data_IF_190512202829
#
_entry.id   IF_190512202829
#
_cell.length_a   1.000
_cell.length_b   1.000
_cell.length_c   1.000
_cell.angle_alpha   90.00
_cell.angle_beta   90.00
_cell.angle_gamma   90.00
#
_symmetry.space_group_name_H-M   'P 1'
#
loop_
_entity.id
_entity.type
_entity.pdbx_description
1 polymer ?
#
# COMPACT_ATOMS: atom_id res chain seq x y z
N UNK A 1 9.86 0.90 -36.93
CA UNK A 1 9.31 1.96 -36.54
C UNK A 1 10.77 3.28 -35.76
N UNK A 2 10.30 4.59 -35.87
CA UNK A 2 10.59 5.17 -34.84
C UNK A 2 10.69 5.23 -33.18
N UNK A 3 11.46 5.66 -32.03
CA UNK A 3 11.04 5.56 -30.89
C UNK A 3 9.66 6.24 -30.41
N UNK A 4 9.23 7.61 -30.93
CA UNK A 4 7.98 8.02 -31.08
C UNK A 4 6.87 7.46 -31.60
N UNK A 5 6.94 7.01 -32.62
CA UNK A 5 5.82 5.78 -33.06
C UNK A 5 5.34 4.96 -32.27
N UNK A 6 6.65 4.03 -31.48
CA UNK A 6 6.25 3.02 -30.45
C UNK A 6 5.55 3.71 -29.14
N UNK A 7 6.27 4.61 -28.81
CA UNK A 7 5.51 5.43 -27.32
C UNK A 7 4.94 5.63 -27.79
N UNK A 8 3.78 6.15 -29.04
CA UNK A 8 2.01 7.00 -29.31
C UNK A 8 1.40 5.74 -29.41
N UNK A 9 1.74 4.47 -29.99
CA UNK A 9 1.12 2.93 -30.15
C UNK A 9 1.16 2.50 -29.02
N UNK A 10 1.96 2.16 -28.06
CA UNK A 10 2.11 1.63 -26.74
C UNK A 10 1.64 2.30 -25.55
N UNK A 11 1.19 3.52 -25.97
CA UNK A 11 0.99 4.48 -24.53
C UNK A 11 2.15 4.63 -23.84
N UNK A 12 2.99 5.08 -24.14
CA UNK A 12 4.10 4.95 -23.13
C UNK A 12 5.31 6.13 -23.23
N UNK A 13 6.12 6.80 -22.03
CA UNK A 13 6.82 7.60 -22.96
C UNK A 13 8.23 6.74 -23.47
N UNK A 14 8.71 8.06 -24.31
CA UNK A 14 10.36 7.48 -25.08
C UNK A 14 11.20 7.28 -24.08
N UNK A 15 10.98 7.92 -22.72
CA UNK A 15 12.12 7.82 -21.46
C UNK A 15 11.94 6.20 -21.01
N UNK A 16 10.44 5.81 -20.94
CA UNK A 16 10.40 4.48 -20.55
C UNK A 16 10.80 3.39 -21.42
N UNK A 17 10.73 3.93 -23.07
CA UNK A 17 11.41 2.92 -23.51
C UNK A 17 12.61 3.02 -24.05
N UNK A 18 13.55 3.50 -23.80
CA UNK A 18 15.00 3.99 -23.56
C UNK A 18 15.25 2.80 -21.80
N UNK A 19 14.52 3.45 -20.94
CA UNK A 19 14.72 2.24 -19.75
C UNK A 19 14.79 1.00 -20.21
N UNK A 20 13.44 0.64 -20.75
CA UNK A 20 13.24 -1.17 -21.00
C UNK A 20 14.78 -1.47 -22.00
N UNK A 21 15.07 -0.17 -23.16
CA UNK A 21 16.28 -0.97 -23.82
C UNK A 21 17.66 -0.89 -23.09
N UNK A 22 17.76 -0.01 -21.64
CA UNK A 22 18.97 -0.32 -20.99
C UNK A 22 18.73 -1.31 -19.83
N UNK A 23 17.52 -1.91 -19.78
CA UNK A 23 17.24 -2.90 -18.80
C UNK A 23 17.44 -4.60 -19.55
N UNK A 24 17.77 -4.39 -21.05
CA UNK A 24 17.66 -5.47 -22.09
C UNK A 24 16.19 -6.03 -22.06
N UNK A 25 14.94 -5.32 -21.70
CA UNK A 25 14.16 -5.75 -21.89
C UNK A 25 13.43 -5.59 -23.27
N UNK A 26 13.71 -4.50 -24.08
CA UNK A 26 13.39 -3.83 -25.80
C UNK A 26 14.99 -3.89 -26.31
N UNK A 27 14.79 -4.37 -27.57
CA UNK A 27 15.60 -4.22 -28.69
C UNK A 27 15.55 -3.03 -29.98
N UNK A 28 16.23 -2.64 -29.87
CA UNK A 28 16.50 -2.01 -31.05
C UNK A 28 17.42 -2.17 -32.22
N UNK A 29 17.42 -1.88 -33.57
CA UNK A 29 18.14 -1.78 -34.55
C UNK A 29 18.87 -0.39 -34.85
N UNK A 30 19.64 -0.35 -35.18
CA UNK A 30 20.47 0.90 -35.90
C UNK A 30 20.14 0.84 -37.52
N UNK A 31 19.85 1.80 -38.47
CA UNK A 31 19.96 2.06 -39.38
C UNK A 31 21.43 2.07 -39.91
N UNK A 32 21.62 2.53 -41.56
CA UNK A 32 23.34 2.53 -41.81
C UNK A 32 23.46 4.09 -41.07
N UNK A 33 22.37 4.99 -40.79
CA UNK A 33 22.48 6.20 -40.31
C UNK A 33 22.61 6.27 -38.83
N UNK A 34 22.48 5.37 -38.23
CA UNK A 34 23.31 5.17 -36.54
C UNK A 34 21.77 5.55 -35.94
N UNK A 35 20.67 5.45 -36.59
CA UNK A 35 19.15 5.90 -35.93
C UNK A 35 18.52 4.63 -35.38
N UNK A 36 17.91 4.42 -34.11
CA UNK A 36 17.33 3.27 -33.76
C UNK A 36 15.99 3.05 -34.14
N UNK A 37 16.11 2.18 -34.42
CA UNK A 37 15.02 1.70 -35.46
C UNK A 37 13.91 0.47 -34.67
N UNK A 38 12.39 0.48 -34.71
CA UNK A 38 11.99 -1.21 -33.96
C UNK A 38 11.53 -1.86 -34.87
N UNK A 39 11.23 -2.75 -34.54
CA UNK A 39 10.38 -4.24 -35.34
C UNK A 39 8.38 -3.70 -35.07
N UNK A 40 7.74 -4.21 -36.11
CA UNK A 40 6.20 -3.90 -35.33
C UNK A 40 5.84 -4.50 -34.03
N UNK A 41 6.63 -5.97 -33.98
CA UNK A 41 6.34 -6.61 -32.85
C UNK A 41 6.84 -5.98 -31.64
N UNK A 42 7.74 -4.55 -30.94
CA UNK A 42 8.23 -3.88 -30.47
C UNK A 42 6.56 -3.43 -29.57
N UNK A 43 5.85 -2.62 -30.32
CA UNK A 43 4.48 -2.66 -29.83
C UNK A 43 3.71 -3.79 -29.05
N UNK A 44 3.64 -4.48 -29.41
CA UNK A 44 3.18 -5.74 -28.63
C UNK A 44 3.78 -6.44 -27.16
N UNK A 45 5.38 -6.12 -27.75
CA UNK A 45 6.38 -6.40 -26.34
C UNK A 45 6.62 -5.36 -25.52
N UNK A 46 6.22 -4.31 -25.77
CA UNK A 46 6.18 -3.19 -24.98
C UNK A 46 4.79 -3.03 -23.76
N UNK A 47 4.30 -3.45 -24.39
CA UNK A 47 2.79 -3.18 -23.80
C UNK A 47 2.67 -4.90 -22.60
N UNK A 48 3.51 -5.81 -22.97
CA UNK A 48 3.62 -6.99 -21.96
C UNK A 48 4.35 -6.66 -21.51
N UNK A 49 5.58 -6.00 -20.94
CA UNK A 49 6.30 -5.12 -20.35
C UNK A 49 5.42 -4.47 -19.38
N UNK A 50 5.01 -3.70 -19.63
CA UNK A 50 3.48 -3.25 -19.10
C UNK A 50 3.02 -4.02 -18.15
N UNK A 51 2.35 -4.59 -18.18
CA UNK A 51 1.49 -5.62 -17.79
C UNK A 51 2.96 -6.45 -16.74
N UNK A 52 3.81 -6.89 -17.01
CA UNK A 52 4.76 -7.25 -16.42
C UNK A 52 4.85 -6.18 -14.75
N UNK A 53 5.40 -4.89 -15.16
CA UNK A 53 5.24 -3.82 -14.01
C UNK A 53 4.12 -3.40 -13.11
N UNK A 54 2.83 -3.76 -13.87
CA UNK A 54 1.72 -3.58 -13.35
C UNK A 54 1.37 -4.37 -11.89
N UNK A 55 1.95 -5.76 -12.41
CA UNK A 55 1.65 -7.09 -11.58
C UNK A 55 3.68 -6.87 -10.44
N UNK A 56 3.45 -6.21 -10.16
CA UNK A 56 5.04 -5.03 -9.52
C UNK A 56 6.24 -6.51 -9.77
N UNK A 57 6.62 -6.79 -11.14
CA UNK A 57 7.45 -7.90 -11.59
C UNK A 57 9.22 -6.62 -11.44
N UNK A 58 10.27 -6.93 -10.96
CA UNK A 58 11.58 -6.08 -11.07
C UNK A 58 11.40 -6.45 -12.35
N UNK A 59 12.50 -5.56 -12.96
CA UNK A 59 13.01 -5.44 -14.30
C UNK A 59 13.81 -6.71 -14.26
N UNK A 60 14.89 -7.27 -13.27
CA UNK A 60 15.78 -8.45 -13.41
C UNK A 60 14.65 -9.61 -13.57
N UNK A 61 13.57 -9.60 -12.88
CA UNK A 61 12.39 -10.52 -13.15
C UNK A 61 11.94 -11.08 -14.44
N UNK A 62 11.63 -10.06 -14.62
CA UNK A 62 11.15 -9.55 -16.46
C UNK A 62 11.93 -9.94 -17.57
N UNK A 63 13.28 -9.42 -16.95
CA UNK A 63 14.32 -9.87 -18.22
C UNK A 63 14.54 -11.89 -17.93
N UNK A 64 14.32 -12.17 -17.06
CA UNK A 64 13.99 -13.47 -16.79
C UNK A 64 13.25 -14.46 -17.75
N UNK A 65 12.17 -13.96 -17.29
CA UNK A 65 10.78 -14.35 -17.91
C UNK A 65 10.38 -14.54 -19.73
N UNK A 66 11.06 -13.20 -19.54
CA UNK A 66 11.06 -12.70 -21.68
C UNK A 66 11.20 -13.70 -22.45
N UNK A 67 12.25 -14.68 -22.55
CA UNK A 67 12.63 -15.49 -23.63
C UNK A 67 11.98 -16.65 -23.47
N UNK A 68 10.69 -16.90 -22.06
CA UNK A 68 9.72 -18.10 -22.31
C UNK A 68 8.49 -17.12 -23.35
N UNK A 69 8.64 -16.38 -22.98
CA UNK A 69 7.36 -15.37 -24.32
C UNK A 69 7.80 -15.85 -25.08
N UNK A 70 9.32 -15.18 -25.73
CA UNK A 70 9.90 -15.78 -26.76
C UNK A 70 9.20 -16.71 -27.77
N UNK A 71 9.75 -18.20 -26.91
CA UNK A 71 10.10 -19.20 -27.00
C UNK A 71 8.54 -19.93 -27.10
N UNK A 72 8.08 -19.47 -26.62
CA UNK A 72 6.19 -19.72 -26.33
C UNK A 72 6.48 -21.01 -25.39
N UNK A 73 7.86 -21.28 -24.79
CA UNK A 73 8.16 -22.41 -23.78
C UNK A 73 8.25 -21.43 -22.18
N UNK A 74 7.38 -21.88 -21.47
CA UNK A 74 7.48 -21.64 -19.64
C UNK A 74 8.41 -22.48 -19.20
N UNK A 75 10.03 -22.05 -18.98
CA UNK A 75 11.09 -22.87 -18.27
C UNK A 75 10.31 -23.11 -16.51
N UNK A 76 10.93 -24.29 -15.92
CA UNK A 76 10.42 -24.05 -14.77
C UNK A 76 11.49 -23.18 -13.90
N UNK A 77 12.24 -22.07 -14.36
CA UNK A 77 12.79 -21.19 -13.34
C UNK A 77 11.92 -19.72 -13.43
N UNK A 78 11.34 -19.91 -14.96
CA UNK A 78 10.48 -18.52 -15.45
C UNK A 78 8.95 -18.81 -14.23
N UNK A 79 8.85 -20.27 -14.16
CA UNK A 79 7.25 -20.30 -13.37
C UNK A 79 7.76 -20.13 -11.99
N UNK A 80 8.86 -20.70 -11.18
CA UNK A 80 9.07 -20.43 -9.82
C UNK A 80 9.34 -19.40 -9.74
N UNK A 81 9.76 -17.68 -10.13
CA UNK A 81 10.04 -16.39 -10.32
C UNK A 81 8.55 -16.29 -10.25
N UNK A 82 7.85 -15.98 -11.46
CA UNK A 82 6.46 -15.83 -10.81
C UNK A 82 5.84 -16.30 -9.78
N UNK A 83 5.87 -17.39 -9.39
CA UNK A 83 5.16 -18.21 -8.36
C UNK A 83 6.04 -17.52 -6.99
N UNK A 84 7.40 -17.37 -6.84
CA UNK A 84 7.49 -16.06 -5.94
C UNK A 84 7.55 -14.89 -6.11
N UNK A 85 7.04 -13.87 -6.77
CA UNK A 85 6.28 -12.86 -6.77
C UNK A 85 5.19 -13.15 -6.44
N UNK A 86 4.54 -13.81 -7.06
CA UNK A 86 2.95 -13.45 -6.11
C UNK A 86 2.87 -14.10 -4.93
N UNK A 87 3.58 -14.66 -4.58
CA UNK A 87 3.89 -15.29 -3.03
C UNK A 87 4.59 -13.94 -1.88
N UNK A 88 5.23 -12.92 -2.48
CA UNK A 88 5.33 -12.07 -2.42
C UNK A 88 4.61 -11.30 -1.79
N UNK A 89 3.82 -10.94 -3.13
CA UNK A 89 2.67 -9.96 -3.20
C UNK A 89 1.35 -10.46 -1.98
N UNK A 90 1.16 -11.98 -1.99
CA UNK A 90 0.11 -12.14 -0.76
C UNK A 90 0.37 -12.30 0.06
N UNK A 91 2.09 -12.55 0.67
CA UNK A 91 2.59 -11.56 2.05
C UNK A 91 1.74 -10.02 2.08
N UNK A 92 1.98 -9.63 0.99
CA UNK A 92 2.38 -7.75 1.18
C UNK A 92 0.35 -7.68 1.42
N UNK A 93 -0.19 -8.47 1.27
CA UNK A 93 -2.48 -8.29 1.26
C UNK A 93 -2.25 -8.68 2.44
N UNK A 94 -1.68 -10.02 3.14
CA UNK A 94 -1.68 -10.34 4.45
C UNK A 94 -1.63 -9.16 5.57
N UNK A 95 -0.50 -8.37 5.33
CA UNK A 95 0.31 -7.47 6.14
C UNK A 95 -0.36 -6.32 6.42
N UNK A 96 -1.26 -5.57 5.42
CA UNK A 96 -1.97 -4.90 4.90
C UNK A 96 -3.26 -4.74 5.14
N UNK A 97 -3.91 -5.83 5.07
CA UNK A 97 -4.99 -6.85 5.91
C UNK A 97 -5.06 -6.41 7.33
N UNK A 98 -3.81 -7.53 8.13
CA UNK A 98 -3.86 -6.88 9.45
C UNK A 98 -3.59 -5.24 10.34
N UNK A 99 -2.58 -4.97 9.09
CA UNK A 99 -2.47 -3.62 9.87
C UNK A 99 -4.13 -2.03 9.70
N UNK A 100 -5.01 -2.89 8.54
CA UNK A 100 -6.42 -2.32 8.61
C UNK A 100 -7.37 -2.69 9.63
N UNK A 101 -7.12 -4.22 10.17
CA UNK A 101 -8.01 -4.38 11.65
C UNK A 101 -7.16 -3.98 12.15
N UNK A 102 -5.97 -3.82 12.60
CA UNK A 102 -5.48 -2.72 13.85
C UNK A 102 -6.15 -1.51 13.76
N UNK A 103 -6.19 -1.06 12.68
CA UNK A 103 -7.15 0.51 12.49
C UNK A 103 -8.46 0.49 13.08
N UNK A 104 -9.02 -0.83 12.35
CA UNK A 104 -10.79 -0.91 12.75
C UNK A 104 -11.00 -1.04 14.18
N UNK A 105 -9.64 -1.91 14.92
CA UNK A 105 -9.80 -1.89 16.22
C UNK A 105 -9.75 -0.67 17.30
N UNK A 106 -8.91 0.62 16.69
CA UNK A 106 -8.39 1.99 16.82
C UNK A 106 -9.51 2.60 17.01
N UNK A 107 -10.55 2.48 15.55
CA UNK A 107 -11.81 3.59 15.53
C UNK A 107 -12.93 2.92 16.39
N UNK A 108 -13.31 1.63 16.52
CA UNK A 108 -13.68 1.12 17.36
C UNK A 108 -14.03 1.66 18.80
N UNK A 109 -12.81 1.68 19.52
CA UNK A 109 -11.95 2.41 20.45
C UNK A 109 -11.67 3.56 20.55
N UNK A 110 -11.85 4.58 19.50
CA UNK A 110 -12.02 6.11 19.51
C UNK A 110 -13.36 6.61 19.65
N UNK A 111 -14.45 5.57 19.07
CA UNK A 111 -15.93 6.11 19.00
C UNK A 111 -16.44 4.90 20.23
N UNK A 112 -15.88 4.42 21.28
CA UNK A 112 -16.81 4.02 22.26
C UNK A 112 -15.13 4.06 23.17
N UNK A 113 -14.89 4.73 23.90
CA UNK A 113 -13.96 5.29 24.43
C UNK A 113 -13.89 4.59 25.94
N UNK A 114 -13.59 3.71 26.63
CA UNK A 114 -13.20 3.02 27.79
C UNK A 114 -12.14 3.75 28.86
N UNK A 115 -12.35 3.99 30.38
CA UNK A 115 -11.01 4.03 30.90
C UNK A 115 -9.85 3.18 30.84
N UNK A 116 -10.22 1.55 30.49
CA UNK A 116 -9.63 0.37 29.59
C UNK A 116 -8.39 1.32 28.67
N UNK A 117 -8.60 1.83 27.82
CA UNK A 117 -8.20 1.67 26.75
C UNK A 117 -7.60 3.77 26.54
N UNK A 118 -8.43 4.26 26.82
CA UNK A 118 -8.25 5.69 27.35
C UNK A 118 -7.63 6.35 28.57
N UNK A 119 -6.54 6.82 28.36
CA UNK A 119 -5.65 6.98 29.57
C UNK A 119 -6.78 8.60 30.36
N UNK A 120 -6.93 8.74 29.50
CA UNK A 120 -7.70 10.59 29.64
C UNK A 120 -9.04 10.13 30.51
N UNK A 121 -9.54 8.44 30.37
CA UNK A 121 -10.81 8.19 31.74
C UNK A 121 -10.49 7.58 32.29
N UNK A 122 -9.34 7.52 32.28
CA UNK A 122 -8.89 6.60 34.17
C UNK A 122 -8.74 7.83 34.89
N UNK A 123 -9.45 7.56 36.47
CA UNK A 123 -9.59 8.63 37.30
C UNK A 123 -7.94 8.63 37.82
N UNK A 124 -7.15 9.32 38.09
CA UNK A 124 -6.17 10.24 38.76
C UNK A 124 -5.84 9.34 39.94
N UNK A 125 -4.78 8.83 40.81
CA UNK A 125 -4.77 7.74 42.15
C UNK A 125 -4.95 8.60 43.01
N UNK A 126 -4.84 10.02 42.94
CA UNK A 126 -4.64 11.34 43.69
C UNK A 126 -6.55 11.74 43.76
N UNK A 127 -7.53 11.29 42.91
CA UNK A 127 -8.61 12.12 42.89
C UNK A 127 -9.05 11.26 44.50
N UNK A 128 -10.03 12.77 45.31
CA UNK A 128 -10.63 12.20 46.30
C UNK A 128 -11.84 12.08 46.30
N UNK A 129 -12.13 10.96 47.14
CA UNK A 129 -13.04 9.74 47.29
C UNK A 129 -14.52 10.70 47.47
N UNK A 130 -15.36 10.95 46.38
CA UNK A 130 -16.34 12.07 46.36
C UNK A 130 -17.56 11.07 46.44
N UNK A 131 -17.44 10.54 47.70
CA UNK A 131 -18.69 9.47 48.58
C UNK A 131 -19.38 10.16 49.93
N UNK A 132 -18.29 11.63 50.33
CA UNK A 132 -18.54 11.59 51.49
C UNK A 132 -19.63 13.40 51.99
N UNK A 133 -20.09 13.67 50.79
CA UNK A 133 -20.65 15.20 50.71
C UNK A 133 -22.33 14.90 50.46
N UNK A 134 -22.81 13.72 51.32
CA UNK A 134 -24.10 13.43 51.36
C UNK A 134 -24.89 13.94 52.73
N UNK A 135 -24.74 14.53 53.76
CA UNK A 135 -24.88 14.03 55.22
C UNK A 135 -24.89 15.62 56.14
N UNK A 136 -23.97 16.34 55.35
CA UNK A 136 -23.83 17.70 56.29
C UNK A 136 -24.77 18.82 55.78
N UNK A 137 -26.17 18.73 55.85
CA UNK A 137 -27.04 19.62 55.29
C UNK A 137 -28.79 19.76 56.28
N UNK A 138 -28.92 20.75 57.03
CA UNK A 138 -30.47 20.43 57.84
C UNK A 138 -30.28 20.23 59.07
N UNK A 139 -29.73 20.67 60.00
CA UNK A 139 -30.75 21.18 60.59
C UNK A 139 -30.40 22.75 61.35
N UNK A 140 -30.24 23.62 60.84
CA UNK A 140 -30.58 25.15 61.55
C UNK A 140 -32.19 25.14 62.17
N UNK A 141 -32.33 24.87 63.58
CA UNK A 141 -32.77 25.21 64.67
C UNK A 141 -33.28 26.63 64.67
N UNK A 142 -34.36 26.67 64.04
CA UNK A 142 -35.43 27.85 64.35
C UNK A 142 -35.92 28.04 65.90
N UNK A 143 -34.76 29.09 66.94
CA UNK A 143 -35.09 29.64 68.07
C UNK A 143 -35.96 30.85 67.91
N UNK A 144 -37.50 30.54 68.37
CA UNK A 144 -38.30 31.24 68.45
C UNK A 144 -38.01 31.90 69.74
N UNK A 145 -37.97 33.51 70.32
CA UNK A 145 -37.92 33.93 71.17
C UNK A 145 -39.17 34.65 71.58
N UNK A 146 -40.29 34.38 71.58
CA UNK A 146 -41.34 35.54 72.14
C UNK A 146 -40.58 36.07 73.66
N UNK A 147 -40.87 37.64 73.45
CA UNK A 147 -41.36 37.68 75.21
C UNK A 147 -41.84 39.04 74.33
N UNK A 148 -43.25 39.60 75.26
CA UNK A 148 -43.65 40.36 76.25
C UNK A 148 -43.66 42.22 75.97
#
# INVERSE_FOLDING_TARGET
MRIGDIAERAGVSTRSLRYYEEQGLLSSERTSAGQRTYAESAVERVRLIQQFFTAGLPSRTIQRVLPCVDSGEASAEALALLEAERARITAAMDDLAAARDALDRMIHIANNPTAEHCPALREPAWAPFQGAESSAGAQAGVVTGAQT
#
